data_IF_180008032401
#
_entry.id   IF_180008032401
#
_cell.length_a   1.000
_cell.length_b   1.000
_cell.length_c   1.000
_cell.angle_alpha   90.00
_cell.angle_beta   90.00
_cell.angle_gamma   90.00
#
_symmetry.space_group_name_H-M   'P 1'
#
loop_
_entity.id
_entity.type
_entity.pdbx_description
1 polymer ?
#
# COMPACT_ATOMS: atom_id res chain seq x y z
N UNK A 1 -9.25 1.19 21.42
CA UNK A 1 -7.91 1.24 21.62
C UNK A 1 -7.41 2.44 22.81
N UNK A 2 -6.21 2.01 23.68
CA UNK A 2 -5.66 2.81 24.03
C UNK A 2 -4.48 3.34 24.06
N UNK A 3 -4.35 4.35 24.61
CA UNK A 3 -3.12 4.88 23.96
C UNK A 3 -1.61 3.68 23.60
N UNK A 4 -1.36 3.35 24.95
CA UNK A 4 -0.25 1.87 24.13
C UNK A 4 -0.19 1.25 23.24
N UNK A 5 -1.34 1.02 22.99
CA UNK A 5 -1.86 0.05 22.30
C UNK A 5 -1.56 1.08 20.32
N UNK A 6 -2.21 1.98 20.90
CA UNK A 6 -2.33 2.68 19.86
C UNK A 6 -0.56 3.48 19.11
N UNK A 7 0.36 3.24 20.15
CA UNK A 7 1.68 3.91 20.20
C UNK A 7 2.33 2.69 19.50
N UNK A 8 2.52 1.50 20.28
CA UNK A 8 2.51 0.19 20.10
C UNK A 8 2.74 -0.01 18.43
N UNK A 9 1.40 0.02 17.92
CA UNK A 9 0.87 -0.01 16.62
C UNK A 9 1.64 0.59 15.54
N UNK A 10 1.76 2.00 16.23
CA UNK A 10 1.85 3.22 15.01
C UNK A 10 4.01 2.76 14.70
N UNK A 11 4.52 2.15 16.16
CA UNK A 11 6.22 2.23 16.09
C UNK A 11 6.51 1.21 15.52
N UNK A 12 5.48 0.03 15.12
CA UNK A 12 5.59 -1.45 14.24
C UNK A 12 5.81 -0.95 12.55
N UNK A 13 4.87 -0.06 12.33
CA UNK A 13 4.57 0.28 10.70
C UNK A 13 5.57 1.38 10.42
N UNK A 14 6.14 2.40 11.66
CA UNK A 14 7.67 3.26 11.50
C UNK A 14 9.05 2.07 11.03
N UNK A 15 9.15 1.01 11.96
CA UNK A 15 10.49 0.69 11.75
C UNK A 15 10.20 -0.60 10.23
N UNK A 16 8.77 -0.94 9.82
CA UNK A 16 8.45 -1.23 8.43
C UNK A 16 8.75 0.00 7.32
N UNK A 17 8.52 1.24 7.45
CA UNK A 17 8.88 1.68 6.24
C UNK A 17 10.50 2.39 6.65
N UNK A 18 11.00 2.06 7.95
CA UNK A 18 12.37 2.66 7.89
C UNK A 18 13.10 1.40 7.18
N UNK A 19 12.70 0.09 7.02
CA UNK A 19 13.65 -0.76 6.11
C UNK A 19 14.35 -0.38 5.15
N UNK A 20 15.68 -0.40 5.09
CA UNK A 20 16.09 -0.56 3.58
C UNK A 20 15.79 -1.58 2.77
N UNK A 21 15.16 -2.78 3.31
CA UNK A 21 15.37 -3.81 1.95
C UNK A 21 13.93 -3.76 2.04
N UNK A 22 13.19 -4.50 0.91
CA UNK A 22 12.12 -4.92 0.69
C UNK A 22 11.14 -5.61 1.67
N UNK A 23 10.25 -6.23 2.50
CA UNK A 23 9.83 -6.40 3.03
C UNK A 23 9.70 -7.79 2.71
N UNK A 24 10.04 -9.30 3.24
CA UNK A 24 9.88 -10.69 2.90
C UNK A 24 8.46 -11.15 3.08
N UNK A 25 8.13 -11.65 2.22
CA UNK A 25 7.02 -12.70 1.76
C UNK A 25 5.70 -12.06 2.86
N UNK A 26 6.18 -13.20 3.78
CA UNK A 26 5.22 -12.69 5.28
C UNK A 26 4.89 -11.74 5.29
N UNK A 27 5.69 -10.30 5.61
CA UNK A 27 5.81 -9.25 6.03
C UNK A 27 4.83 -8.70 4.75
N UNK A 28 4.81 -8.94 4.12
CA UNK A 28 4.29 -7.88 2.64
C UNK A 28 2.56 -8.79 2.32
N UNK A 29 2.89 -10.11 2.78
CA UNK A 29 1.01 -10.28 2.98
C UNK A 29 0.44 -9.83 4.51
N UNK A 30 1.12 -10.03 5.13
CA UNK A 30 0.75 -8.80 6.57
C UNK A 30 0.25 -7.57 6.34
N UNK A 31 1.41 -6.71 5.67
CA UNK A 31 1.21 -5.11 4.91
C UNK A 31 -0.33 -5.65 4.13
N UNK A 32 -0.86 -6.04 3.45
CA UNK A 32 -1.78 -6.44 2.58
C UNK A 32 -2.52 -6.84 2.87
N UNK A 33 -2.80 -7.61 4.17
CA UNK A 33 -4.44 -7.77 4.87
C UNK A 33 -4.37 -6.92 5.92
N UNK A 34 -3.80 -5.87 6.64
CA UNK A 34 -3.95 -5.01 7.19
C UNK A 34 -4.26 -3.76 6.65
N UNK A 35 -3.31 -3.57 5.62
CA UNK A 35 -4.31 -2.48 4.87
C UNK A 35 -5.67 -2.65 4.54
N UNK A 36 -6.14 -3.79 3.52
CA UNK A 36 -7.72 -3.78 3.62
C UNK A 36 -8.59 -3.98 4.40
N UNK A 37 -8.28 -4.35 5.85
CA UNK A 37 -8.79 -4.33 7.12
C UNK A 37 -9.30 -3.12 7.35
N UNK A 38 -7.99 -2.43 7.66
CA UNK A 38 -8.12 -0.54 7.41
C UNK A 38 -8.96 0.31 6.98
N UNK A 39 -8.84 0.04 5.73
CA UNK A 39 -9.23 0.22 4.45
C UNK A 39 -10.94 0.42 4.84
N UNK A 40 -11.42 -0.96 5.06
CA UNK A 40 -12.61 -1.87 5.17
C UNK A 40 -13.42 -1.04 6.63
N UNK A 41 -12.86 -1.04 7.39
CA UNK A 41 -12.87 -0.19 8.80
C UNK A 41 -13.31 0.82 9.00
N UNK A 42 -12.08 2.18 8.58
CA UNK A 42 -12.26 3.09 8.48
C UNK A 42 -12.48 3.93 7.55
N UNK A 43 -12.48 3.80 6.03
CA UNK A 43 -12.46 4.91 5.01
C UNK A 43 -13.83 3.93 3.98
N UNK A 44 -13.75 2.74 3.17
CA UNK A 44 -14.53 2.60 2.04
C UNK A 44 -15.15 0.80 1.89
N UNK A 45 -15.50 0.57 2.82
CA UNK A 45 -16.11 -1.36 2.59
C UNK A 45 -16.74 -1.25 1.24
N UNK A 46 -17.68 -0.62 0.74
CA UNK A 46 -18.29 -0.52 -0.71
C UNK A 46 -17.67 -0.65 -1.73
N UNK A 47 -16.52 0.29 -1.30
CA UNK A 47 -15.25 0.23 -2.56
C UNK A 47 -14.68 -1.35 -2.67
N UNK A 48 -14.21 -1.40 -1.72
CA UNK A 48 -13.74 -2.78 -1.80
C UNK A 48 -14.31 -4.11 -2.37
N UNK A 49 -15.43 -4.29 -2.06
CA UNK A 49 -16.60 -4.93 -2.18
C UNK A 49 -17.19 -4.90 -3.95
N UNK A 50 -17.15 -3.72 -4.04
CA UNK A 50 -17.50 -3.57 -5.81
C UNK A 50 -15.73 -4.05 -6.83
N UNK A 51 -14.55 -3.79 -6.34
CA UNK A 51 -13.26 -4.22 -6.98
C UNK A 51 -13.45 -5.58 -6.54
N UNK A 52 -13.94 -6.71 -5.46
CA UNK A 52 -13.71 -7.93 -5.90
C UNK A 52 -14.48 -8.64 -6.87
N UNK A 53 -16.04 -7.45 -6.88
CA UNK A 53 -16.87 -8.12 -7.87
C UNK A 53 -16.14 -8.27 -9.38
N UNK A 54 -15.38 -7.24 -9.84
CA UNK A 54 -14.89 -6.32 -11.00
C UNK A 54 -14.04 -6.91 -11.52
N UNK A 55 -12.95 -7.62 -10.71
CA UNK A 55 -11.60 -8.43 -10.91
C UNK A 55 -11.43 -10.27 -10.68
N UNK A 56 -11.22 -10.64 -12.00
CA UNK A 56 -10.90 -12.00 -11.56
C UNK A 56 -9.62 -12.45 -10.65
N UNK A 57 -8.99 -11.85 -10.38
CA UNK A 57 -8.11 -12.50 -9.35
C UNK A 57 -8.18 -11.68 -7.70
N UNK A 58 -8.57 -12.79 -7.21
CA UNK A 58 -9.32 -13.20 -5.73
C UNK A 58 -8.10 -12.20 -5.01
N UNK A 59 -7.19 -11.87 -5.43
CA UNK A 59 -6.03 -11.15 -4.91
C UNK A 59 -5.84 -9.64 -5.45
N UNK A 60 -6.70 -8.88 -5.26
CA UNK A 60 -6.52 -7.82 -6.57
C UNK A 60 -6.04 -6.42 -5.35
N UNK A 61 -6.10 -6.16 -3.79
CA UNK A 61 -5.26 -5.41 -2.98
C UNK A 61 -3.38 -5.26 -3.92
N UNK A 62 -2.90 -4.56 -3.97
CA UNK A 62 -1.79 -3.85 -4.53
C UNK A 62 -1.20 -2.57 -2.98
N UNK A 63 -0.64 -3.08 -2.85
CA UNK A 63 -0.14 -1.60 -1.99
C UNK A 63 1.22 -1.23 -2.48
N UNK A 64 1.19 0.12 -2.60
CA UNK A 64 2.70 0.57 -3.38
C UNK A 64 3.41 1.36 -2.52
N UNK A 65 4.59 0.34 -2.85
CA UNK A 65 5.61 0.94 -1.89
C UNK A 65 6.71 1.29 -2.07
N UNK A 66 7.14 0.96 -3.60
CA UNK A 66 8.41 2.16 -3.97
C UNK A 66 7.76 2.44 -5.34
N UNK A 67 8.27 4.06 -5.75
CA UNK A 67 8.27 4.65 -7.35
C UNK A 67 9.27 5.07 -7.70
N UNK A 68 9.57 5.35 -9.20
CA UNK A 68 10.31 6.32 -9.47
C UNK A 68 10.11 6.95 -11.16
N UNK A 69 9.83 8.00 -11.41
CA UNK A 69 9.04 8.32 -12.55
C UNK A 69 7.91 8.08 -12.98
N UNK A 70 7.39 6.96 -14.10
CA UNK A 70 6.46 6.58 -14.54
C UNK A 70 6.07 5.36 -14.09
N UNK A 71 6.85 4.28 -13.13
CA UNK A 71 7.15 3.27 -12.59
C UNK A 71 6.52 3.31 -11.05
N UNK A 72 5.65 2.09 -10.86
CA UNK A 72 5.72 1.78 -8.99
C UNK A 72 6.27 -0.09 -8.79
N UNK A 73 6.40 0.08 -7.87
CA UNK A 73 6.84 -1.49 -7.44
C UNK A 73 5.93 -1.30 -6.05
N UNK A 74 4.90 -2.80 -6.14
CA UNK A 74 4.44 -2.77 -5.11
C UNK A 74 4.84 -3.58 -4.22
N UNK A 75 3.96 -3.90 -2.99
CA UNK A 75 5.10 -4.51 -1.31
C UNK A 75 5.62 -5.85 -1.55
N UNK A 76 5.22 -6.73 -2.85
CA UNK A 76 5.24 -8.05 -3.26
C UNK A 76 6.52 -7.90 -4.65
N UNK A 77 6.97 -6.31 -4.81
CA UNK A 77 8.16 -6.54 -5.00
C UNK A 77 7.30 -6.76 -6.82
N UNK A 78 6.11 -6.25 -7.51
CA UNK A 78 6.29 -6.42 -8.95
C UNK A 78 5.51 -5.16 -9.17
N UNK A 79 5.87 -4.99 -10.14
CA UNK A 79 6.56 -3.63 -11.21
C UNK A 79 5.16 -2.92 -12.05
N UNK A 80 5.19 -2.19 -11.92
CA UNK A 80 3.91 -1.87 -12.59
C UNK A 80 4.33 -0.15 -13.33
N UNK A 81 3.74 0.22 -14.34
CA UNK A 81 3.49 1.31 -15.02
C UNK A 81 2.39 1.95 -14.55
N UNK A 82 2.50 3.43 -14.36
CA UNK A 82 1.63 4.17 -13.30
C UNK A 82 0.37 5.53 -14.73
N UNK A 83 -0.24 4.78 -15.14
CA UNK A 83 -1.10 5.24 -16.44
C UNK A 83 -1.52 6.04 -15.72
N UNK A 84 -2.43 6.15 -15.00
CA UNK A 84 -3.71 6.98 -13.94
C UNK A 84 -2.83 8.38 -13.25
N UNK A 85 -1.31 7.98 -12.87
CA UNK A 85 -0.67 8.96 -11.94
C UNK A 85 -0.86 9.53 -10.90
N UNK A 86 -1.75 8.37 -10.17
CA UNK A 86 -2.13 8.60 -8.36
C UNK A 86 -3.67 8.88 -8.79
N UNK A 87 -4.14 9.40 -9.50
CA UNK A 87 -5.38 10.48 -9.60
C UNK A 87 -4.97 11.51 -10.01
N UNK A 88 -3.89 11.59 -10.55
CA UNK A 88 -3.21 13.25 -10.78
C UNK A 88 -2.77 13.38 -10.03
N UNK A 89 -2.27 12.91 -8.80
CA UNK A 89 -1.01 13.73 -7.91
C UNK A 89 -0.45 13.26 -7.86
N UNK A 90 0.41 12.44 -8.61
CA UNK A 90 2.05 11.86 -9.20
C UNK A 90 2.45 12.38 -10.39
N UNK A 91 1.73 13.96 -10.28
CA UNK A 91 2.36 14.48 -11.93
C UNK A 91 4.24 14.88 -12.01
N UNK A 92 4.66 15.16 -11.27
CA UNK A 92 6.24 14.82 -11.54
C UNK A 92 6.74 13.35 -11.20
N UNK A 93 5.83 12.34 -11.12
CA UNK A 93 6.58 10.70 -10.98
C UNK A 93 6.32 10.59 -9.46
N UNK A 94 6.31 9.25 -9.20
CA UNK A 94 6.56 8.69 -7.72
C UNK A 94 7.95 9.00 -7.37
N UNK A 95 8.14 9.13 -6.45
CA UNK A 95 9.00 9.38 -5.51
C UNK A 95 10.44 10.68 -6.29
N UNK A 96 9.54 11.79 -6.56
CA UNK A 96 10.72 12.82 -7.11
C UNK A 96 11.52 13.53 -6.07
N UNK A 97 12.91 13.35 -6.57
CA UNK A 97 13.68 13.42 -5.26
C UNK A 97 13.79 15.07 -4.72
N UNK A 98 13.23 15.99 -5.41
CA UNK A 98 13.06 17.54 -4.67
C UNK A 98 11.97 17.83 -4.11
N UNK A 99 10.49 16.53 -4.09
CA UNK A 99 9.48 16.81 -3.57
C UNK A 99 8.91 15.64 -2.68
#
# INVERSE_FOLDING_TARGET
>A
MNYDNALSYSSQWLEIIKQENFPEQEQAKWIIDESKQNFAEHFNRGWLEYRKSVTEAGDWASVEWSGKGSTFTDVMGRKYIGWLGGFGMMDLGWCHPEV
#
